data_IF_453363909400
#
_entry.id   IF_453363909400
#
_cell.length_a   1.000
_cell.length_b   1.000
_cell.length_c   1.000
_cell.angle_alpha   90.00
_cell.angle_beta   90.00
_cell.angle_gamma   90.00
#
_symmetry.space_group_name_H-M   'P 1'
#
loop_
_entity.id
_entity.type
_entity.pdbx_description
1 polymer ?
#
# COMPACT_ATOMS: atom_id res chain seq x y z
N UNK A 1 -10.52 87.79 1.46
CA UNK A 1 -9.37 87.27 1.04
C UNK A 1 -9.98 85.66 1.86
N UNK A 2 -10.47 84.75 1.20
CA UNK A 2 -10.63 83.06 0.88
C UNK A 2 -9.95 82.36 0.90
N UNK A 3 -8.81 81.66 1.02
CA UNK A 3 -8.35 80.94 1.02
C UNK A 3 -9.17 79.08 0.83
N UNK A 4 -9.22 78.58 -0.43
CA UNK A 4 -9.69 77.73 -0.91
C UNK A 4 -8.73 76.56 -0.54
N UNK A 5 -8.69 75.57 0.42
CA UNK A 5 -8.10 74.47 0.84
C UNK A 5 -8.75 73.20 -0.44
N UNK A 6 -7.56 72.95 -1.56
CA UNK A 6 -8.13 71.40 -2.37
C UNK A 6 -7.89 70.54 -1.33
N UNK A 7 -8.51 70.11 -1.04
CA UNK A 7 -8.34 68.19 -1.02
C UNK A 7 -8.72 67.27 -1.83
N UNK A 8 -7.08 66.81 -2.10
CA UNK A 8 -6.94 65.31 -2.87
C UNK A 8 -7.44 64.13 -2.06
N UNK A 9 -8.65 63.47 -2.29
CA UNK A 9 -8.74 62.10 -2.25
C UNK A 9 -7.96 61.11 -3.25
N UNK A 10 -6.77 60.66 -2.30
CA UNK A 10 -6.01 59.35 -3.22
C UNK A 10 -7.00 58.00 -2.71
N UNK A 11 -7.67 57.82 -3.55
CA UNK A 11 -8.47 56.63 -3.93
C UNK A 11 -7.30 55.35 -3.87
N UNK A 12 -6.88 54.65 -3.10
CA UNK A 12 -6.41 53.40 -2.94
C UNK A 12 -6.49 52.19 -3.59
N UNK A 13 -6.65 52.34 -4.81
CA UNK A 13 -7.09 50.85 -5.72
C UNK A 13 -6.40 49.64 -5.02
N UNK A 14 -6.67 49.01 -3.50
CA UNK A 14 -6.80 47.48 -3.36
C UNK A 14 -6.21 46.42 -4.84
N UNK A 15 -5.59 46.42 -5.80
CA UNK A 15 -5.38 45.25 -6.30
C UNK A 15 -4.98 44.09 -5.54
N UNK A 16 -6.37 43.23 -5.20
CA UNK A 16 -6.50 41.90 -4.86
C UNK A 16 -5.72 40.79 -5.48
N UNK A 17 -4.26 41.07 -5.63
CA UNK A 17 -3.68 39.83 -6.23
C UNK A 17 -4.02 38.28 -5.40
N UNK A 18 -5.22 37.65 -6.48
CA UNK A 18 -5.83 36.64 -6.70
C UNK A 18 -4.17 35.65 -6.80
N UNK A 19 -4.06 34.80 -5.74
CA UNK A 19 -2.91 33.88 -5.65
C UNK A 19 -3.65 32.83 -5.79
N UNK A 20 -3.30 32.32 -7.45
CA UNK A 20 -3.78 31.27 -8.07
C UNK A 20 -3.12 30.52 -7.78
N UNK A 21 -3.55 29.38 -6.24
CA UNK A 21 -2.80 28.61 -6.00
C UNK A 21 -2.84 27.21 -7.26
N UNK A 22 -1.85 27.36 -7.72
CA UNK A 22 -1.41 26.01 -8.34
C UNK A 22 -1.57 24.79 -8.31
N UNK A 23 -2.49 24.16 -8.15
CA UNK A 23 -2.25 22.53 -7.41
C UNK A 23 -0.96 22.00 -7.45
N UNK A 24 -0.38 21.69 -6.08
CA UNK A 24 1.12 21.13 -5.70
C UNK A 24 1.50 20.11 -6.88
N UNK A 25 0.61 19.96 -7.74
CA UNK A 25 0.81 18.21 -8.42
C UNK A 25 0.49 18.40 -9.53
N UNK A 26 0.59 19.63 -10.24
CA UNK A 26 -0.28 19.58 -11.74
C UNK A 26 -1.61 19.82 -12.15
N UNK A 27 -2.03 19.51 -11.28
CA UNK A 27 -3.59 19.00 -11.22
C UNK A 27 -4.54 20.50 -11.27
N UNK A 28 -5.31 20.27 -12.65
CA UNK A 28 -6.07 21.60 -12.59
C UNK A 28 -7.64 21.40 -11.85
N UNK A 29 -7.97 20.02 -11.77
CA UNK A 29 -9.26 20.06 -11.12
C UNK A 29 -9.95 18.79 -10.59
N UNK A 30 -10.67 18.27 -10.26
CA UNK A 30 -11.02 16.55 -10.05
C UNK A 30 -11.49 16.52 -8.80
N UNK A 31 -11.97 15.43 -8.63
CA UNK A 31 -12.19 14.68 -7.36
C UNK A 31 -11.84 13.41 -7.11
N UNK A 32 -10.68 13.03 -6.48
CA UNK A 32 -10.23 11.86 -5.99
C UNK A 32 -10.77 10.93 -5.06
N UNK A 33 -11.22 10.10 -4.79
CA UNK A 33 -11.57 9.21 -3.42
C UNK A 33 -11.13 7.79 -3.25
N UNK A 34 -10.22 7.83 -2.41
CA UNK A 34 -9.36 6.85 -2.33
C UNK A 34 -10.14 5.81 -1.01
N UNK A 35 -9.90 4.30 -0.95
CA UNK A 35 -10.20 3.54 0.00
C UNK A 35 -8.58 2.68 0.25
N UNK A 36 -8.28 2.78 1.32
CA UNK A 36 -7.35 2.08 1.79
C UNK A 36 -7.48 1.48 3.16
N UNK A 37 -6.50 0.27 3.37
CA UNK A 37 -6.84 -0.14 4.65
C UNK A 37 -5.87 0.77 5.59
N UNK A 38 -6.33 0.46 7.04
CA UNK A 38 -5.32 1.38 7.90
C UNK A 38 -4.56 0.77 8.73
N UNK A 39 -3.23 1.11 7.87
CA UNK A 39 -2.44 1.56 9.00
C UNK A 39 -0.97 2.69 8.63
N UNK A 40 0.11 3.36 9.33
CA UNK A 40 0.38 3.84 9.60
C UNK A 40 1.40 4.31 7.72
N UNK A 41 1.83 3.10 7.27
CA UNK A 41 2.25 3.32 6.02
C UNK A 41 1.61 3.41 4.53
N UNK A 42 0.22 3.45 5.00
CA UNK A 42 -1.23 4.06 3.98
C UNK A 42 -1.55 5.30 4.43
N UNK A 43 -1.09 5.90 5.55
CA UNK A 43 -1.67 7.20 5.70
C UNK A 43 -0.71 7.55 5.38
N UNK A 44 0.56 7.56 5.71
CA UNK A 44 1.70 8.15 4.93
C UNK A 44 1.53 8.74 3.05
N UNK A 45 1.44 7.65 2.31
CA UNK A 45 1.09 7.56 1.47
C UNK A 45 -0.30 8.55 0.94
N UNK A 46 -1.43 8.27 1.32
CA UNK A 46 -2.10 8.80 1.17
C UNK A 46 -2.06 10.34 1.74
N UNK A 47 -1.86 10.86 2.74
CA UNK A 47 -1.00 12.34 2.80
C UNK A 47 -0.59 12.92 2.03
N UNK A 48 0.34 12.26 1.55
CA UNK A 48 1.22 12.82 0.41
C UNK A 48 0.21 13.06 -0.89
N UNK A 49 -0.74 11.95 -1.32
CA UNK A 49 -2.03 12.56 -2.40
C UNK A 49 -3.14 13.59 -1.84
N UNK A 50 -3.25 13.74 -0.53
CA UNK A 50 -3.74 15.37 -0.31
C UNK A 50 -3.00 16.16 -0.13
N UNK A 51 -1.82 16.17 -0.02
CA UNK A 51 -0.96 17.38 -0.34
C UNK A 51 -0.83 18.11 -2.03
N UNK A 52 -2.01 17.03 -2.67
CA UNK A 52 -2.35 17.86 -4.23
C UNK A 52 -3.51 18.37 -3.86
N UNK A 53 -4.46 18.63 -2.92
CA UNK A 53 -5.62 19.25 -3.03
C UNK A 53 -5.86 20.43 -3.04
N UNK A 54 -6.29 21.41 -3.55
CA UNK A 54 -6.28 22.54 -3.95
C UNK A 54 -6.86 23.07 -5.68
N UNK A 55 -7.05 23.99 -5.97
CA UNK A 55 -7.05 24.29 -7.28
C UNK A 55 -8.21 23.66 -7.85
N UNK A 56 -8.70 23.28 -7.00
CA UNK A 56 -10.26 22.55 -7.70
C UNK A 56 -9.50 21.17 -7.78
N UNK A 57 -8.89 20.84 -6.65
CA UNK A 57 -9.12 19.40 -6.79
C UNK A 57 -9.02 19.31 -5.65
N UNK A 58 -10.35 18.03 -5.17
CA UNK A 58 -10.55 17.40 -3.78
C UNK A 58 -9.44 16.15 -3.90
N UNK A 59 -9.76 15.82 -2.35
CA UNK A 59 -9.07 14.29 -1.89
C UNK A 59 -9.45 14.11 -0.95
N UNK A 60 -10.07 12.73 -0.66
CA UNK A 60 -11.11 11.90 0.00
C UNK A 60 -10.34 10.47 0.28
N UNK A 61 -10.78 10.48 1.58
CA UNK A 61 -10.02 8.89 2.03
C UNK A 61 -11.06 8.03 2.59
N UNK A 62 -10.86 7.35 2.85
CA UNK A 62 -11.38 6.18 3.89
C UNK A 62 -10.28 5.22 4.17
N UNK A 63 -10.06 5.07 5.30
CA UNK A 63 -9.15 4.30 5.83
C UNK A 63 -9.59 3.45 7.23
N UNK A 64 -9.69 2.05 6.49
CA UNK A 64 -10.32 0.80 7.17
C UNK A 64 -10.04 -0.52 7.22
N UNK A 65 -10.00 -1.25 8.22
CA UNK A 65 -9.57 -2.45 7.79
C UNK A 65 -10.81 -3.56 7.27
N UNK A 66 -11.52 -2.90 7.07
CA UNK A 66 -12.60 -3.74 6.23
C UNK A 66 -12.59 -3.73 4.72
N UNK A 67 -11.28 -2.87 4.42
CA UNK A 67 -11.45 -2.37 2.74
C UNK A 67 -11.77 -3.82 2.05
N UNK A 68 -10.88 -5.11 2.78
CA UNK A 68 -11.31 -5.63 1.57
C UNK A 68 -12.28 -6.09 1.28
N UNK A 69 -13.65 -6.44 2.26
CA UNK A 69 -14.61 -6.53 1.82
C UNK A 69 -15.72 -5.44 1.71
N UNK A 70 -15.40 -4.51 1.75
CA UNK A 70 -15.91 -3.06 0.84
C UNK A 70 -15.63 -2.95 -0.38
N UNK A 71 -13.73 -3.32 -1.00
CA UNK A 71 -13.63 -2.59 -2.43
C UNK A 71 -14.73 -3.15 -3.17
N UNK A 72 -15.20 -4.57 -3.29
CA UNK A 72 -16.24 -5.21 -4.35
C UNK A 72 -17.19 -4.51 -4.64
N UNK A 73 -18.45 -4.17 -3.98
CA UNK A 73 -19.27 -3.47 -3.45
C UNK A 73 -19.20 -2.19 -4.05
N UNK A 74 -18.71 -1.59 -3.36
CA UNK A 74 -17.60 -0.24 -3.49
C UNK A 74 -17.46 0.00 -5.25
N UNK A 75 -17.05 -0.61 -5.76
CA UNK A 75 -16.11 -0.49 -7.51
C UNK A 75 -17.37 -1.10 -8.08
N UNK A 76 -18.40 -2.08 -7.81
CA UNK A 76 -19.27 -2.06 -8.35
C UNK A 76 -20.81 -1.30 -8.46
N UNK A 77 -20.32 -0.32 -7.74
CA UNK A 77 -21.75 0.56 -7.73
C UNK A 77 -21.11 1.80 -8.85
N UNK A 78 -22.28 2.07 -9.87
CA UNK A 78 -22.64 3.07 -10.74
C UNK A 78 -22.95 4.39 -10.39
N UNK A 79 -22.26 5.29 -10.30
CA UNK A 79 -21.18 5.76 -10.79
C UNK A 79 -20.23 5.00 -9.59
N UNK A 80 -18.85 4.44 -9.18
CA UNK A 80 -18.41 4.00 -8.45
C UNK A 80 -17.77 5.05 -7.25
N UNK A 81 -17.79 4.44 -5.83
CA UNK A 81 -17.63 4.92 -4.94
C UNK A 81 -16.41 5.20 -4.52
N UNK A 82 -15.16 4.62 -5.19
CA UNK A 82 -14.09 5.11 -4.90
C UNK A 82 -13.53 5.21 -6.79
N UNK A 83 -12.73 6.32 -6.45
CA UNK A 83 -11.74 6.30 -8.00
C UNK A 83 -10.25 5.79 -7.88
N UNK A 84 -9.62 5.57 -6.35
CA UNK A 84 -8.43 4.59 -6.21
C UNK A 84 -8.75 3.95 -5.38
N UNK A 85 -8.24 2.64 -5.59
CA UNK A 85 -8.18 1.50 -4.53
C UNK A 85 -6.99 1.45 -3.94
N UNK A 86 -6.08 1.64 -2.84
CA UNK A 86 -5.32 0.86 -2.23
C UNK A 86 -5.15 -0.40 -1.83
N UNK A 87 -4.71 -1.85 -2.32
CA UNK A 87 -5.54 -3.35 -2.65
C UNK A 87 -3.55 -4.10 -2.48
N UNK A 88 -3.99 -5.15 -2.27
CA UNK A 88 -2.26 -6.42 -2.18
C UNK A 88 -2.24 -6.58 -3.75
N UNK A 89 -1.34 -7.08 -3.91
CA UNK A 89 -0.78 -7.43 -5.48
C UNK A 89 -2.08 -8.65 -5.54
N UNK A 90 -2.20 -9.57 -4.82
CA UNK A 90 -3.27 -10.86 -4.80
C UNK A 90 -4.76 -10.47 -5.30
N UNK A 91 -5.28 -8.99 -5.01
CA UNK A 91 -6.18 -8.73 -5.25
C UNK A 91 -6.79 -8.10 -7.04
N UNK A 92 -5.58 -8.09 -7.36
CA UNK A 92 -4.87 -7.82 -8.63
C UNK A 92 -6.13 -8.68 -9.72
N UNK A 93 -5.85 -9.85 -10.00
CA UNK A 93 -6.46 -10.63 -11.02
C UNK A 93 -7.91 -10.90 -10.67
N UNK A 94 -8.14 -10.94 -9.51
CA UNK A 94 -9.84 -11.15 -9.07
C UNK A 94 -10.90 -9.59 -9.96
N UNK A 95 -10.36 -8.45 -9.35
CA UNK A 95 -10.76 -7.22 -9.83
C UNK A 95 -10.64 -6.70 -11.26
N UNK A 96 -9.40 -7.65 -11.66
CA UNK A 96 -9.88 -7.38 -13.55
C UNK A 96 -10.49 -8.35 -13.63
N UNK A 97 -10.62 -9.42 -13.63
CA UNK A 97 -11.25 -10.60 -13.99
C UNK A 97 -13.10 -10.39 -13.81
N UNK A 98 -13.33 -9.36 -12.66
CA UNK A 98 -14.59 -8.89 -13.10
C UNK A 98 -14.62 -7.55 -13.40
N UNK A 99 -14.08 -6.96 -14.10
CA UNK A 99 -14.16 -5.55 -14.78
C UNK A 99 -14.08 -4.68 -13.80
N UNK A 100 -13.28 -4.64 -12.90
CA UNK A 100 -13.23 -3.19 -11.61
C UNK A 100 -12.39 -2.25 -11.74
N UNK A 101 -11.61 -2.65 -12.41
CA UNK A 101 -10.15 -1.70 -12.27
C UNK A 101 -9.87 -2.01 -14.12
N UNK A 102 -9.44 -0.93 -14.42
CA UNK A 102 -8.83 -0.45 -16.16
C UNK A 102 -7.22 -0.43 -16.23
N UNK A 103 -6.88 -0.42 -17.00
CA UNK A 103 -5.17 -0.39 -17.37
C UNK A 103 -5.12 1.15 -17.07
N UNK A 104 -3.85 1.13 -16.24
CA UNK A 104 -3.15 2.48 -16.62
C UNK A 104 -1.88 3.10 -16.99
N UNK A 105 -2.12 2.36 -18.38
CA UNK A 105 -1.06 2.60 -19.45
C UNK A 105 -1.16 3.84 -20.00
N UNK A 106 -2.00 4.55 -19.98
CA UNK A 106 -2.46 6.01 -20.59
C UNK A 106 -1.94 7.27 -19.38
N UNK A 107 -1.92 7.03 -17.75
CA UNK A 107 -1.45 7.12 -17.23
C UNK A 107 -0.43 7.54 -16.64
N UNK A 108 0.43 6.26 -16.69
CA UNK A 108 1.41 5.81 -16.84
C UNK A 108 2.68 6.36 -18.18
N UNK A 109 2.10 6.73 -18.90
CA UNK A 109 2.66 7.26 -20.64
C UNK A 109 2.68 8.58 -19.79
N UNK A 110 1.68 9.15 -19.40
CA UNK A 110 1.52 10.76 -19.41
C UNK A 110 2.32 11.14 -17.92
N UNK A 111 2.50 10.82 -16.76
CA UNK A 111 2.93 11.19 -15.64
C UNK A 111 3.60 9.78 -14.79
N UNK A 112 4.01 8.86 -15.46
CA UNK A 112 5.05 8.04 -14.72
C UNK A 112 6.37 7.83 -15.11
N UNK A 113 6.92 9.41 -15.75
CA UNK A 113 8.32 9.10 -16.15
C UNK A 113 9.27 8.78 -14.69
N UNK A 114 8.83 9.22 -14.08
CA UNK A 114 9.98 8.72 -12.92
C UNK A 114 9.45 7.69 -12.22
N UNK A 115 8.72 6.36 -12.29
CA UNK A 115 8.31 5.09 -11.69
C UNK A 115 9.42 4.16 -12.25
N UNK A 116 9.56 2.99 -11.30
CA UNK A 116 11.02 2.26 -11.57
C UNK A 116 10.07 1.19 -12.66
N UNK A 117 10.41 0.51 -13.26
CA UNK A 117 9.93 -0.50 -13.79
C UNK A 117 9.20 -1.56 -13.06
N UNK A 118 9.96 -2.30 -11.85
CA UNK A 118 9.72 -3.40 -10.82
C UNK A 118 8.15 -2.71 -10.09
N UNK A 119 7.78 -1.36 -10.01
CA UNK A 119 7.07 -0.48 -9.77
C UNK A 119 5.54 -0.89 -10.29
N UNK A 120 5.72 -1.45 -12.06
CA UNK A 120 4.82 -1.44 -12.47
C UNK A 120 3.88 -2.97 -12.39
N UNK A 121 2.82 -3.30 -11.87
CA UNK A 121 2.24 -4.59 -12.08
C UNK A 121 1.51 -5.01 -13.26
N UNK A 122 2.20 -5.94 -14.03
CA UNK A 122 1.58 -5.89 -15.56
C UNK A 122 0.83 -7.10 -15.50
N UNK A 123 -0.08 -7.60 -16.20
CA UNK A 123 -1.11 -8.37 -16.80
C UNK A 123 -1.44 -8.28 -17.61
N UNK A 124 -1.18 -9.88 -18.54
CA UNK A 124 -1.26 -9.55 -20.07
C UNK A 124 -0.99 -8.31 -20.84
N UNK A 125 0.52 -8.15 -20.78
CA UNK A 125 0.71 -7.52 -21.12
C UNK A 125 0.20 -5.83 -20.44
N UNK A 126 -0.46 -5.28 -19.80
CA UNK A 126 -1.16 -4.01 -19.70
C UNK A 126 -0.77 -3.53 -18.40
N UNK A 127 -0.34 -2.37 -17.90
CA UNK A 127 -0.16 -1.97 -16.54
C UNK A 127 -1.65 -2.12 -15.59
N UNK A 128 -1.29 -3.17 -14.54
CA UNK A 128 -2.83 -2.92 -14.05
C UNK A 128 -2.93 -2.06 -12.64
N UNK A 129 -1.68 -2.06 -12.17
CA UNK A 129 -1.48 -1.38 -11.04
C UNK A 129 -0.13 -0.73 -10.74
N UNK A 130 0.44 -0.01 -9.68
CA UNK A 130 1.47 0.64 -9.61
C UNK A 130 1.70 0.35 -7.99
N UNK A 131 2.73 -0.45 -7.55
CA UNK A 131 3.73 -0.77 -6.26
C UNK A 131 4.10 0.23 -6.00
N UNK A 132 3.78 0.89 -5.04
CA UNK A 132 4.38 1.61 -3.97
C UNK A 132 5.29 0.91 -2.33
N UNK A 133 4.83 -0.37 -1.89
CA UNK A 133 5.10 -1.01 -0.67
C UNK A 133 5.68 -2.45 -1.39
N UNK A 134 6.97 -2.68 -0.90
CA UNK A 134 7.00 -3.98 -0.51
C UNK A 134 6.72 -4.77 0.82
N UNK A 135 6.15 -5.79 1.24
CA UNK A 135 6.56 -6.33 2.20
C UNK A 135 7.45 -8.11 1.68
N UNK A 136 8.23 -8.05 3.19
CA UNK A 136 9.07 -9.10 2.94
C UNK A 136 8.88 -9.74 4.19
N UNK A 137 9.01 -11.12 4.50
CA UNK A 137 8.89 -12.05 6.00
C UNK A 137 10.26 -12.06 6.09
N UNK A 138 10.74 -11.61 7.74
CA UNK A 138 11.77 -11.98 7.68
C UNK A 138 11.72 -12.65 9.66
N UNK A 139 12.72 -13.65 9.53
CA UNK A 139 13.13 -14.45 11.04
C UNK A 139 13.59 -13.33 11.91
N UNK A 140 13.07 -12.90 12.67
CA UNK A 140 13.45 -11.81 13.73
C UNK A 140 13.85 -12.39 15.20
N UNK A 141 15.05 -12.32 15.29
CA UNK A 141 14.97 -13.02 16.82
C UNK A 141 15.93 -12.20 17.98
N UNK A 142 16.13 -12.38 19.20
CA UNK A 142 16.63 -12.13 20.10
C UNK A 142 18.28 -12.75 20.48
N UNK A 143 19.35 -11.87 19.49
CA UNK A 143 20.56 -12.55 20.17
C UNK A 143 21.05 -12.43 21.45
N UNK A 144 20.59 -11.90 22.41
CA UNK A 144 21.00 -11.79 23.60
C UNK A 144 20.46 -13.72 24.26
N UNK A 145 19.34 -13.69 23.99
CA UNK A 145 18.52 -14.82 24.32
C UNK A 145 19.25 -16.00 23.55
N UNK A 146 19.52 -15.83 22.16
CA UNK A 146 20.14 -17.03 21.73
C UNK A 146 21.43 -17.45 22.29
N UNK A 147 22.43 -16.09 22.63
CA UNK A 147 23.42 -16.13 22.94
C UNK A 147 24.01 -17.43 24.78
N UNK A 148 22.86 -16.67 25.32
CA UNK A 148 22.58 -17.53 26.75
C UNK A 148 22.07 -18.60 27.09
N UNK A 149 21.38 -19.06 25.68
CA UNK A 149 20.84 -20.72 25.36
C UNK A 149 21.76 -21.36 24.55
N UNK A 150 23.09 -20.76 24.42
CA UNK A 150 24.37 -21.61 23.49
C UNK A 150 23.92 -22.22 22.57
N UNK A 151 22.99 -21.28 21.42
CA UNK A 151 22.49 -21.73 20.14
C UNK A 151 23.53 -20.29 19.18
N UNK A 152 23.09 -20.92 18.15
CA UNK A 152 24.00 -20.13 16.51
C UNK A 152 22.41 -18.66 16.28
N UNK A 153 22.41 -18.25 15.57
CA UNK A 153 20.97 -17.42 14.80
C UNK A 153 20.72 -18.89 13.48
N UNK A 154 19.86 -19.50 13.66
CA UNK A 154 19.07 -19.92 12.86
C UNK A 154 19.16 -19.60 11.41
N UNK A 155 19.32 -20.67 10.48
CA UNK A 155 19.16 -20.48 9.03
C UNK A 155 17.90 -21.22 8.70
N UNK A 156 17.76 -22.40 8.95
CA UNK A 156 16.79 -23.59 8.80
C UNK A 156 15.51 -23.39 9.61
N UNK A 157 14.49 -23.85 9.39
CA UNK A 157 13.01 -23.67 9.87
C UNK A 157 13.29 -25.21 11.37
N UNK A 158 14.29 -26.19 11.04
CA UNK A 158 14.39 -27.04 12.10
C UNK A 158 15.70 -26.01 12.92
N UNK A 159 16.53 -25.33 12.49
CA UNK A 159 17.21 -24.78 13.51
C UNK A 159 16.53 -23.82 14.34
N UNK A 160 15.64 -22.99 13.32
CA UNK A 160 14.33 -22.15 14.27
C UNK A 160 13.61 -23.29 15.70
N UNK A 161 12.91 -24.18 15.29
CA UNK A 161 12.68 -25.48 16.39
C UNK A 161 13.73 -25.65 17.33
N UNK A 162 14.52 -25.91 16.77
CA UNK A 162 16.20 -26.40 17.94
C UNK A 162 16.05 -25.15 18.66
N UNK A 163 16.54 -23.99 18.34
CA UNK A 163 16.72 -23.07 18.95
C UNK A 163 15.61 -22.71 20.06
N UNK A 164 14.54 -22.93 19.56
CA UNK A 164 13.38 -22.64 20.15
C UNK A 164 13.41 -23.79 21.56
N UNK A 165 13.63 -25.27 21.18
CA UNK A 165 13.70 -26.02 22.50
C UNK A 165 14.71 -25.57 23.35
N UNK A 166 15.88 -25.20 23.06
CA UNK A 166 17.27 -25.06 23.76
C UNK A 166 16.76 -23.69 24.53
N UNK A 167 16.00 -22.84 24.16
CA UNK A 167 15.20 -21.43 24.91
C UNK A 167 14.55 -22.24 26.13
N UNK A 168 13.76 -22.56 25.45
CA UNK A 168 12.44 -23.21 26.48
C UNK A 168 13.18 -23.96 27.53
N UNK A 169 13.83 -24.94 27.07
CA UNK A 169 14.73 -26.19 28.24
C UNK A 169 15.77 -25.36 29.29
N UNK A 170 16.49 -24.24 28.99
CA UNK A 170 16.92 -23.13 29.76
C UNK A 170 16.41 -21.95 30.31
N UNK A 171 14.88 -22.59 30.27
CA UNK A 171 14.12 -21.36 31.42
C UNK A 171 14.11 -20.31 30.82
N UNK A 172 14.45 -19.68 29.92
CA UNK A 172 14.88 -18.10 29.04
C UNK A 172 13.14 -17.72 28.77
N UNK A 173 12.21 -18.52 28.21
CA UNK A 173 11.53 -17.77 28.01
C UNK A 173 10.25 -19.11 27.78
N UNK A 174 9.51 -18.99 28.05
CA UNK A 174 7.76 -19.99 28.03
C UNK A 174 7.00 -20.35 26.88
N UNK A 175 7.57 -19.21 25.82
CA UNK A 175 7.20 -19.27 24.49
C UNK A 175 8.28 -18.13 23.33
N UNK A 176 9.63 -19.36 23.06
CA UNK A 176 10.02 -18.96 22.39
C UNK A 176 9.98 -19.07 20.61
N UNK A 177 9.26 -19.35 20.91
CA UNK A 177 8.83 -18.81 19.08
C UNK A 177 7.00 -18.33 18.56
N UNK A 178 7.00 -17.59 17.85
CA UNK A 178 6.01 -17.18 17.61
C UNK A 178 6.08 -16.60 15.78
N UNK A 179 4.61 -17.10 15.12
CA UNK A 179 4.32 -16.71 13.91
C UNK A 179 3.07 -16.77 13.96
N UNK A 180 2.26 -15.96 12.75
CA UNK A 180 0.89 -15.68 12.40
C UNK A 180 -0.29 -16.99 12.23
N UNK A 181 -0.84 -17.15 13.20
CA UNK A 181 -1.75 -18.26 13.14
C UNK A 181 -2.86 -18.11 12.75
N UNK A 182 -3.62 -16.59 12.62
CA UNK A 182 -5.23 -16.14 12.29
C UNK A 182 -5.29 -16.24 11.35
N UNK A 183 -6.46 -17.45 10.82
CA UNK A 183 -7.02 -17.28 9.49
C UNK A 183 -7.27 -16.22 9.01
N UNK A 184 -7.33 -16.66 7.65
CA UNK A 184 -6.94 -15.93 6.81
C UNK A 184 -5.77 -15.17 6.21
N UNK A 185 -5.55 -13.57 5.80
CA UNK A 185 -4.31 -13.21 5.24
C UNK A 185 -3.12 -13.56 5.85
N UNK A 186 -3.30 -13.38 6.86
CA UNK A 186 -1.66 -13.77 8.00
C UNK A 186 -1.22 -15.19 8.02
N UNK A 187 -2.13 -16.21 7.77
CA UNK A 187 -2.27 -17.57 7.86
C UNK A 187 -1.56 -17.98 6.41
N UNK A 188 -2.14 -17.24 5.20
CA UNK A 188 -1.91 -17.93 3.91
C UNK A 188 -0.35 -17.37 3.83
N UNK A 189 -0.58 -15.77 4.80
CA UNK A 189 1.11 -15.63 4.12
C UNK A 189 2.50 -16.52 4.30
N UNK A 190 2.00 -17.15 5.81
CA UNK A 190 2.79 -17.92 6.41
C UNK A 190 3.26 -18.80 5.64
N UNK A 191 1.98 -19.92 5.25
CA UNK A 191 2.01 -21.04 4.37
C UNK A 191 2.73 -21.13 3.60
N UNK A 192 1.97 -19.65 2.51
CA UNK A 192 2.97 -19.95 1.20
C UNK A 192 4.54 -19.46 1.08
N UNK A 193 5.18 -18.80 2.48
CA UNK A 193 6.31 -18.08 2.34
C UNK A 193 7.38 -19.91 3.08
N UNK A 194 6.79 -20.68 3.95
CA UNK A 194 7.04 -22.39 4.39
C UNK A 194 7.19 -23.12 3.02
N UNK A 195 6.34 -22.94 2.40
CA UNK A 195 5.78 -24.05 1.53
C UNK A 195 6.67 -23.62 0.16
N UNK A 196 6.85 -22.29 -0.06
CA UNK A 196 8.20 -22.27 -1.42
C UNK A 196 9.46 -22.49 -0.50
N UNK A 197 10.03 -21.83 0.42
CA UNK A 197 11.14 -22.00 1.33
C UNK A 197 11.30 -23.98 1.27
N UNK A 198 10.67 -24.53 0.61
CA UNK A 198 10.75 -26.22 0.42
C UNK A 198 11.66 -26.54 -1.04
N UNK A 199 11.55 -25.41 -1.54
CA UNK A 199 11.72 -25.41 -3.13
C UNK A 199 10.65 -26.17 -4.25
N UNK A 200 9.75 -26.38 -3.59
CA UNK A 200 8.21 -26.89 -3.92
C UNK A 200 7.22 -25.59 -4.84
N UNK A 201 6.68 -26.57 -6.08
CA UNK A 201 5.90 -25.63 -6.52
C UNK A 201 4.37 -25.46 -6.49
N UNK A 202 3.67 -24.05 -6.37
CA UNK A 202 2.01 -24.64 -5.91
C UNK A 202 1.43 -25.12 -7.13
N UNK A 203 2.04 -25.32 -8.12
CA UNK A 203 1.20 -25.91 -9.30
C UNK A 203 2.39 -27.00 -10.09
N UNK A 204 1.70 -27.87 -10.58
CA UNK A 204 2.19 -28.92 -11.96
C UNK A 204 3.20 -27.97 -12.99
N UNK A 205 3.90 -27.53 -13.21
CA UNK A 205 4.91 -27.06 -13.69
C UNK A 205 3.86 -26.85 -15.13
N UNK A 206 3.68 -25.60 -15.83
CA UNK A 206 2.67 -25.31 -17.12
C UNK A 206 1.53 -25.95 -17.16
N UNK A 207 1.05 -26.11 -16.14
CA UNK A 207 -0.23 -26.29 -15.80
C UNK A 207 -1.49 -25.38 -14.88
N UNK A 208 -2.81 -25.57 -14.29
CA UNK A 208 -2.92 -24.48 -13.29
C UNK A 208 -3.34 -25.84 -12.50
N UNK A 209 -2.99 -26.95 -12.33
CA UNK A 209 -3.21 -27.44 -11.00
C UNK A 209 -2.41 -27.85 -9.98
N UNK A 210 -3.19 -27.88 -9.17
CA UNK A 210 -2.55 -27.83 -7.45
C UNK A 210 -1.92 -28.69 -7.26
N UNK A 211 -0.68 -28.57 -6.46
CA UNK A 211 0.37 -29.23 -6.44
C UNK A 211 1.07 -29.41 -4.79
N UNK A 212 0.03 -28.88 -4.08
CA UNK A 212 0.60 -28.50 -2.98
C UNK A 212 0.28 -29.73 -1.66
N UNK A 213 -0.41 -31.06 -2.11
CA UNK A 213 -0.60 -31.94 -1.53
C UNK A 213 -0.24 -33.20 -1.64
N UNK A 214 0.77 -33.44 -2.20
CA UNK A 214 2.17 -34.49 -2.62
C UNK A 214 3.26 -34.60 -1.27
#
# INVERSE_FOLDING_TARGET
>A
MLRFKSMVASAAILIGSATISNAACGISGGNVSILANDFPALHAVVSAAEACAGGGVTVSKNHTKEHDSLRGPALTANPADYSVVIIANSAVAPLMGEGLIRPLDDLVAKHGASLKKHQLVTVDGKVMAIAFMANAQHLFYRSDILKKAGVAAPTTYEEVLEAAKAIKGAGLMDYPFAFNTAAGWNLGEEFVNMYMGTGADFFNPGTAEINVNN
#
